data_IF_846674992118
#
_entry.id   IF_846674992118
#
_cell.length_a   1.000
_cell.length_b   1.000
_cell.length_c   1.000
_cell.angle_alpha   90.00
_cell.angle_beta   90.00
_cell.angle_gamma   90.00
#
_symmetry.space_group_name_H-M   'P 1'
#
loop_
_entity.id
_entity.type
_entity.pdbx_description
1 polymer ?
#
# COMPACT_ATOMS: atom_id res chain seq x y z
N UNK A 1 6.48 12.01 -12.01
CA UNK A 1 6.50 13.55 -12.34
C UNK A 1 5.53 14.32 -11.62
N UNK A 2 5.83 15.44 -10.42
CA UNK A 2 4.44 16.12 -10.79
C UNK A 2 4.28 16.81 -11.80
N UNK A 3 2.80 17.36 -11.95
CA UNK A 3 1.54 17.64 -12.67
C UNK A 3 2.34 19.24 -12.72
N UNK A 4 2.88 19.70 -14.06
CA UNK A 4 3.81 21.01 -14.34
C UNK A 4 3.44 22.28 -14.15
N UNK A 5 2.01 22.62 -13.81
CA UNK A 5 1.49 23.53 -13.23
C UNK A 5 1.65 23.56 -11.58
N UNK A 6 1.71 22.62 -10.82
CA UNK A 6 2.15 22.34 -9.30
C UNK A 6 3.53 22.57 -8.95
N UNK A 7 3.49 23.30 -7.65
CA UNK A 7 5.07 22.86 -7.40
C UNK A 7 5.39 21.60 -7.13
N UNK A 8 6.54 21.54 -6.60
CA UNK A 8 6.93 19.96 -5.48
C UNK A 8 6.33 20.08 -4.61
N UNK A 9 6.04 21.10 -3.51
CA UNK A 9 5.08 20.96 -2.15
C UNK A 9 3.17 20.93 -2.51
N UNK A 10 3.26 21.32 -3.43
CA UNK A 10 1.34 21.50 -4.19
C UNK A 10 1.21 19.65 -4.33
N UNK A 11 1.95 19.28 -5.42
CA UNK A 11 2.08 18.04 -6.07
C UNK A 11 1.97 16.71 -4.78
N UNK A 12 3.13 17.03 -3.95
CA UNK A 12 3.19 16.19 -2.44
C UNK A 12 1.77 16.37 -1.82
N UNK A 13 1.73 17.92 -1.25
CA UNK A 13 0.51 17.26 -0.67
C UNK A 13 -1.33 17.03 -1.08
N UNK A 14 -1.51 17.43 -2.75
CA UNK A 14 -2.70 16.64 -3.21
C UNK A 14 -1.94 15.19 -3.94
N UNK A 15 -1.07 14.82 -3.16
CA UNK A 15 -0.74 13.19 -3.88
C UNK A 15 -0.69 13.05 -5.70
N UNK A 16 -0.63 13.99 -5.97
CA UNK A 16 -0.71 14.20 -7.64
C UNK A 16 0.25 13.70 -8.34
N UNK A 17 0.61 12.56 -8.59
CA UNK A 17 1.53 12.22 -9.64
C UNK A 17 1.44 11.77 -10.65
N UNK A 18 1.98 11.81 -11.71
CA UNK A 18 1.91 11.81 -13.19
C UNK A 18 2.53 10.21 -13.15
N UNK A 19 0.65 9.27 -14.13
CA UNK A 19 1.17 7.82 -13.98
C UNK A 19 2.30 7.40 -15.27
N UNK A 20 2.92 6.60 -15.41
CA UNK A 20 4.02 6.67 -16.48
C UNK A 20 3.29 5.76 -17.50
N UNK A 21 3.19 6.07 -18.75
CA UNK A 21 2.10 5.20 -19.75
C UNK A 21 2.22 3.52 -19.48
N UNK A 22 3.61 2.71 -19.47
CA UNK A 22 3.76 1.85 -19.08
C UNK A 22 2.84 1.04 -18.06
N UNK A 23 2.80 1.81 -16.44
CA UNK A 23 1.53 1.24 -16.07
C UNK A 23 0.48 1.49 -16.01
N UNK A 24 -0.25 2.66 -17.13
CA UNK A 24 -1.34 2.55 -17.41
C UNK A 24 -1.66 1.25 -18.55
N UNK A 25 -1.18 1.27 -19.07
CA UNK A 25 -0.79 -0.18 -20.29
C UNK A 25 -0.96 -1.18 -19.28
N UNK A 26 -0.24 -1.25 -18.01
CA UNK A 26 -0.16 -2.61 -17.97
C UNK A 26 -1.96 -2.65 -16.73
N UNK A 27 -2.48 -1.89 -16.63
CA UNK A 27 -3.68 -1.80 -15.71
C UNK A 27 -4.97 -2.12 -16.82
N UNK A 28 -4.70 -1.85 -18.18
CA UNK A 28 -5.45 -2.11 -19.39
C UNK A 28 -5.49 -3.87 -19.86
N UNK A 29 -3.79 -4.12 -19.84
CA UNK A 29 -3.62 -5.29 -20.14
C UNK A 29 -4.76 -6.47 -18.63
N UNK A 30 -4.47 -6.13 -17.64
CA UNK A 30 -5.45 -7.07 -16.65
C UNK A 30 -6.59 -6.92 -16.88
N UNK A 31 -7.54 -5.59 -17.40
CA UNK A 31 -8.65 -5.50 -17.58
C UNK A 31 -9.05 -6.14 -18.87
N UNK A 32 -8.39 -6.30 -19.97
CA UNK A 32 -8.27 -7.20 -20.97
C UNK A 32 -8.44 -8.56 -20.80
N UNK A 33 -7.25 -9.14 -20.39
CA UNK A 33 -6.84 -10.57 -19.90
C UNK A 33 -8.42 -11.05 -18.80
N UNK A 34 -8.76 -10.40 -18.37
CA UNK A 34 -10.21 -10.64 -17.17
C UNK A 34 -11.69 -10.68 -18.01
N UNK A 35 -11.30 -10.29 -19.31
CA UNK A 35 -12.62 -9.86 -20.17
C UNK A 35 -13.52 -8.84 -19.81
N UNK A 36 -12.82 -8.16 -19.19
CA UNK A 36 -13.70 -7.23 -18.35
C UNK A 36 -14.58 -5.77 -19.46
N UNK A 37 -13.88 -5.66 -20.48
CA UNK A 37 -13.81 -4.41 -21.24
C UNK A 37 -14.80 -5.25 -21.93
N UNK A 38 -16.26 -4.21 -22.20
CA UNK A 38 -17.11 -4.59 -23.54
C UNK A 38 -17.58 -3.07 -23.96
N UNK A 39 -18.45 -3.27 -25.27
CA UNK A 39 -18.05 -2.13 -26.26
C UNK A 39 -18.79 -0.99 -25.04
N UNK A 40 -20.24 -1.16 -24.08
CA UNK A 40 -20.61 -0.40 -23.39
C UNK A 40 -19.87 0.00 -22.32
N UNK A 41 -18.71 -0.60 -21.90
CA UNK A 41 -18.47 0.05 -20.61
C UNK A 41 -17.95 1.52 -20.26
N UNK A 42 -18.35 2.46 -19.83
CA UNK A 42 -18.02 3.38 -19.12
C UNK A 42 -16.53 3.48 -18.21
N UNK A 43 -15.15 4.39 -18.20
CA UNK A 43 -14.47 3.98 -17.61
C UNK A 43 -14.48 5.93 -17.15
N UNK A 44 -14.79 5.45 -16.02
CA UNK A 44 -14.10 6.28 -14.72
C UNK A 44 -13.02 6.60 -14.28
N UNK A 45 -11.99 7.87 -13.94
CA UNK A 45 -11.48 8.14 -13.16
C UNK A 45 -11.28 9.33 -12.26
N UNK A 46 -11.94 8.87 -10.94
CA UNK A 46 -12.05 10.11 -10.32
C UNK A 46 -11.30 11.27 -9.69
N UNK A 47 -10.13 10.95 -10.10
CA UNK A 47 -8.49 12.11 -9.73
C UNK A 47 -8.31 11.94 -11.05
N UNK A 48 -8.69 12.19 -12.22
CA UNK A 48 -7.91 11.72 -13.51
C UNK A 48 -6.76 12.92 -13.89
N UNK A 49 -6.39 13.93 -13.16
CA UNK A 49 -5.52 15.12 -13.37
C UNK A 49 -5.43 15.56 -14.43
N UNK A 50 -4.26 15.12 -15.54
CA UNK A 50 -4.49 14.92 -16.90
C UNK A 50 -5.05 14.10 -18.00
N UNK A 51 -5.69 13.33 -17.14
CA UNK A 51 -6.33 12.03 -18.03
C UNK A 51 -5.18 11.06 -18.25
N UNK A 52 -4.24 10.93 -17.73
CA UNK A 52 -3.01 9.66 -18.19
C UNK A 52 -3.84 8.27 -18.39
N UNK A 53 -5.28 8.01 -17.94
CA UNK A 53 -5.41 6.75 -18.19
C UNK A 53 -7.02 6.59 -19.19
N UNK A 54 -7.12 8.17 -19.87
CA UNK A 54 -7.56 7.92 -20.53
C UNK A 54 -7.22 7.38 -22.13
N UNK A 55 -7.80 6.10 -22.73
CA UNK A 55 -7.36 5.94 -24.28
C UNK A 55 -8.17 6.35 -24.94
N UNK A 56 -7.86 6.26 -26.24
CA UNK A 56 -8.70 6.37 -27.61
C UNK A 56 -9.54 5.26 -27.93
N UNK A 57 -10.49 5.90 -28.14
CA UNK A 57 -11.80 4.51 -29.00
C UNK A 57 -12.51 4.15 -27.19
N UNK A 58 -12.57 4.95 -26.38
CA UNK A 58 -12.96 3.77 -24.93
C UNK A 58 -13.99 5.52 -24.95
N UNK A 59 -15.30 5.32 -24.08
CA UNK A 59 -16.42 5.96 -23.47
C UNK A 59 -15.68 6.62 -21.73
N UNK A 60 -14.91 7.21 -22.45
CA UNK A 60 -14.29 8.15 -20.77
C UNK A 60 -14.76 9.10 -20.09
N UNK A 61 -14.90 8.77 -18.77
CA UNK A 61 -15.51 10.48 -17.67
C UNK A 61 -14.19 10.34 -16.95
N UNK A 62 -13.72 11.71 -16.95
CA UNK A 62 -13.11 12.06 -15.98
C UNK A 62 -13.08 13.28 -14.88
N UNK A 63 -13.02 13.24 -13.33
CA UNK A 63 -13.35 13.82 -12.85
C UNK A 63 -12.03 14.43 -11.79
N UNK A 64 -12.21 15.48 -10.96
CA UNK A 64 -10.60 15.97 -10.35
C UNK A 64 -11.08 17.14 -9.70
N UNK A 65 -10.70 17.69 -8.25
CA UNK A 65 -10.66 18.81 -7.55
C UNK A 65 -9.95 19.93 -8.40
N UNK A 66 -9.10 19.54 -9.07
CA UNK A 66 -8.14 20.58 -9.45
C UNK A 66 -8.57 21.00 -11.18
N UNK A 67 -9.15 22.32 -11.56
CA UNK A 67 -9.80 22.31 -12.27
C UNK A 67 -8.49 23.23 -13.67
N UNK A 68 -7.39 23.90 -12.97
CA UNK A 68 -6.37 23.61 -14.25
C UNK A 68 -5.85 22.15 -14.59
N UNK A 69 -6.01 21.23 -14.13
CA UNK A 69 -5.73 20.12 -14.30
C UNK A 69 -6.89 19.56 -15.21
N UNK A 70 -7.63 19.62 -14.94
CA UNK A 70 -9.44 19.41 -15.28
C UNK A 70 -9.10 20.12 -17.19
N UNK A 71 -8.75 21.37 -17.27
CA UNK A 71 -8.31 22.28 -18.33
C UNK A 71 -7.52 21.55 -19.41
N UNK A 72 -6.69 20.48 -19.18
CA UNK A 72 -5.68 20.05 -20.00
C UNK A 72 -6.16 18.29 -20.54
N UNK A 73 -7.33 17.98 -19.83
CA UNK A 73 -7.93 16.60 -20.32
C UNK A 73 -7.96 16.43 -22.04
N UNK A 74 -8.39 15.85 -22.57
CA UNK A 74 -8.63 15.80 -23.86
C UNK A 74 -10.21 16.43 -24.01
N UNK A 75 -10.54 17.47 -24.92
CA UNK A 75 -11.98 17.50 -25.14
C UNK A 75 -12.80 16.61 -25.84
N UNK A 76 -12.31 15.19 -26.09
CA UNK A 76 -13.37 13.96 -26.31
C UNK A 76 -13.67 13.34 -25.20
N UNK A 77 -13.04 13.76 -23.61
CA UNK A 77 -13.27 13.17 -22.32
C UNK A 77 -14.41 14.16 -21.71
N UNK A 78 -15.57 13.49 -21.11
CA UNK A 78 -16.65 14.28 -20.31
C UNK A 78 -15.62 14.90 -19.04
N UNK A 79 -15.95 15.51 -18.70
CA UNK A 79 -15.18 16.12 -17.24
C UNK A 79 -16.14 16.55 -15.80
N UNK A 80 -15.74 16.61 -15.00
CA UNK A 80 -16.54 17.13 -13.96
C UNK A 80 -15.49 18.06 -13.05
N UNK A 81 -15.48 18.82 -12.67
CA UNK A 81 -14.95 19.74 -11.45
C UNK A 81 -16.13 18.77 -10.48
N UNK A 82 -15.24 17.99 -9.75
CA UNK A 82 -15.81 17.54 -8.31
C UNK A 82 -14.84 17.00 -7.50
N UNK A 83 -15.33 17.03 -6.28
CA UNK A 83 -14.74 16.17 -4.78
C UNK A 83 -14.99 15.05 -5.23
N UNK A 84 -14.57 13.52 -5.50
CA UNK A 84 -15.01 12.26 -5.44
C UNK A 84 -15.26 11.94 -4.06
N UNK A 85 -14.86 12.38 -3.19
CA UNK A 85 -15.27 12.05 -1.64
C UNK A 85 -16.79 12.92 -0.92
N UNK A 86 -17.00 13.71 -1.96
CA UNK A 86 -18.20 14.10 -1.36
C UNK A 86 -19.33 13.59 -2.09
N UNK A 87 -20.26 13.04 -1.58
CA UNK A 87 -21.59 12.28 -2.47
C UNK A 87 -21.61 11.42 -3.61
N UNK A 88 -20.44 10.36 -3.45
CA UNK A 88 -20.13 9.36 -4.53
C UNK A 88 -21.58 9.04 -4.92
N UNK A 89 -21.84 9.27 -6.09
CA UNK A 89 -22.70 8.65 -6.72
C UNK A 89 -22.75 8.16 -8.34
N UNK A 90 -23.11 7.16 -8.86
CA UNK A 90 -23.14 7.03 -10.63
C UNK A 90 -23.94 8.37 -11.25
N UNK A 91 -25.17 8.70 -11.01
CA UNK A 91 -25.68 9.74 -11.57
C UNK A 91 -25.15 10.86 -11.38
N UNK A 92 -23.97 11.39 -10.25
CA UNK A 92 -22.98 12.72 -10.05
C UNK A 92 -21.70 12.97 -11.60
N UNK A 93 -21.74 11.87 -12.12
CA UNK A 93 -21.16 11.76 -13.60
C UNK A 93 -21.75 11.16 -14.54
N UNK A 94 -22.79 11.37 -14.54
CA UNK A 94 -24.07 11.07 -15.11
C UNK A 94 -24.27 10.40 -16.03
N UNK A 95 -23.98 9.08 -15.40
CA UNK A 95 -23.99 7.39 -15.26
C UNK A 95 -25.29 6.72 -15.08
N UNK A 96 -26.02 6.08 -15.78
CA UNK A 96 -27.39 5.42 -14.81
C UNK A 96 -27.01 4.06 -14.14
N UNK A 97 -27.78 4.04 -13.35
CA UNK A 97 -27.52 2.36 -12.61
C UNK A 97 -27.06 1.54 -13.20
N UNK A 98 -27.79 1.11 -14.66
CA UNK A 98 -27.36 0.41 -15.16
C UNK A 98 -26.48 -0.02 -16.05
N UNK A 99 -25.50 0.91 -16.41
CA UNK A 99 -24.16 1.17 -17.07
C UNK A 99 -23.64 0.60 -16.53
N UNK A 100 -22.37 0.00 -17.25
CA UNK A 100 -21.32 -1.03 -17.17
C UNK A 100 -20.52 0.08 -16.77
N UNK A 101 -19.96 0.33 -15.73
CA UNK A 101 -19.24 1.04 -14.86
C UNK A 101 -17.40 0.58 -14.50
N UNK A 102 -16.54 0.56 -14.79
CA UNK A 102 -15.31 0.42 -14.76
C UNK A 102 -14.91 2.13 -14.41
N UNK A 103 -14.03 1.80 -13.18
CA UNK A 103 -13.51 2.13 -11.78
C UNK A 103 -11.95 2.06 -12.69
N UNK A 104 -11.03 2.97 -13.12
CA UNK A 104 -9.41 3.12 -13.52
C UNK A 104 -8.65 4.43 -13.26
N UNK A 105 -7.56 4.26 -12.96
CA UNK A 105 -7.03 5.37 -12.07
C UNK A 105 -5.43 5.03 -11.19
N UNK A 106 -5.37 6.30 -10.82
CA UNK A 106 -3.88 6.38 -9.70
C UNK A 106 -4.46 7.27 -8.63
N UNK A 107 -5.54 7.30 -7.41
CA UNK A 107 -5.76 7.70 -6.76
C UNK A 107 -5.18 8.33 -5.33
N UNK A 108 -5.20 9.73 -5.16
CA UNK A 108 -4.30 10.03 -4.15
C UNK A 108 -4.30 9.43 -2.66
N UNK A 109 -3.17 8.85 -2.45
CA UNK A 109 -2.74 7.78 -1.00
C UNK A 109 -1.86 8.59 -0.02
N UNK A 110 -1.82 9.75 0.30
CA UNK A 110 -1.09 10.46 1.37
C UNK A 110 -1.81 10.35 2.88
N UNK A 111 -1.24 9.94 3.67
CA UNK A 111 -1.61 10.06 5.20
C UNK A 111 -1.45 11.43 5.59
N UNK A 112 -2.89 11.88 6.07
CA UNK A 112 -2.89 13.51 6.52
C UNK A 112 -2.13 13.38 7.77
N UNK A 113 -1.57 12.45 8.15
CA UNK A 113 -1.03 12.73 9.76
C UNK A 113 0.14 13.46 9.38
N UNK A 114 0.91 12.92 8.11
CA UNK A 114 2.25 13.59 7.70
C UNK A 114 2.20 15.36 7.05
N UNK A 115 0.76 15.48 6.55
CA UNK A 115 0.71 16.79 6.01
C UNK A 115 0.59 17.62 7.48
N UNK A 116 -0.36 17.45 8.57
CA UNK A 116 -0.58 18.04 9.81
C UNK A 116 0.76 18.70 10.55
N UNK A 117 1.77 17.09 10.15
CA UNK A 117 2.94 18.10 10.66
C UNK A 117 3.90 19.28 9.67
N UNK A 118 3.60 19.49 9.18
CA UNK A 118 4.10 20.66 7.89
C UNK A 118 3.80 21.31 7.17
N UNK A 119 2.85 22.36 8.73
CA UNK A 119 2.04 23.58 8.43
C UNK A 119 1.30 23.91 6.70
N UNK A 120 -0.07 23.72 7.10
CA UNK A 120 -0.54 24.84 6.18
C UNK A 120 -2.57 24.54 6.72
N UNK A 121 -3.00 25.59 7.42
CA UNK A 121 -4.49 25.33 7.92
C UNK A 121 -5.49 25.53 6.61
N UNK A 122 -4.97 25.53 5.17
CA UNK A 122 -5.61 26.29 4.09
C UNK A 122 -6.36 25.08 2.90
N UNK A 123 -5.73 24.03 3.85
CA UNK A 123 -6.47 22.86 2.53
C UNK A 123 -6.80 21.19 3.14
N UNK A 124 -8.05 21.16 4.12
CA UNK A 124 -8.76 20.09 4.32
C UNK A 124 -9.75 19.87 3.75
N UNK A 125 -9.31 19.15 2.45
CA UNK A 125 -10.36 18.18 1.72
C UNK A 125 -11.41 17.93 2.04
N UNK A 126 -12.32 17.88 1.91
CA UNK A 126 -13.86 17.53 2.55
C UNK A 126 -14.33 16.27 2.32
N UNK A 127 -14.30 15.06 3.44
CA UNK A 127 -14.62 14.18 2.99
C UNK A 127 -15.90 13.76 4.03
N UNK A 128 -17.16 12.83 2.65
CA UNK A 128 -18.26 12.20 4.03
C UNK A 128 -18.19 11.25 5.08
N UNK A 129 -18.56 11.91 6.26
CA UNK A 129 -17.73 10.85 7.29
C UNK A 129 -18.08 9.43 7.37
N UNK A 130 -18.81 8.75 6.34
CA UNK A 130 -18.71 7.30 6.23
C UNK A 130 -17.63 7.05 5.31
N UNK A 131 -17.00 8.10 4.78
CA UNK A 131 -15.59 7.76 3.73
C UNK A 131 -14.51 8.12 4.71
N UNK A 132 -14.61 8.66 5.58
CA UNK A 132 -13.39 9.26 6.19
C UNK A 132 -12.26 8.21 6.87
N UNK A 133 -11.80 8.39 6.25
CA UNK A 133 -9.74 8.07 6.65
C UNK A 133 -8.85 8.50 6.75
N UNK A 134 -7.85 8.37 7.67
CA UNK A 134 -6.23 9.29 7.30
C UNK A 134 -5.84 9.03 6.03
N UNK A 135 -5.69 7.57 5.37
CA UNK A 135 -5.00 7.61 4.24
C UNK A 135 -6.18 7.84 3.12
N UNK A 136 -6.20 9.27 2.17
CA UNK A 136 -7.58 9.15 1.25
C UNK A 136 -7.31 8.22 -0.15
N UNK A 137 -5.68 7.20 0.41
CA UNK A 137 -6.42 6.11 -1.03
C UNK A 137 -7.42 5.03 -0.50
N UNK A 138 -7.61 5.01 0.92
CA UNK A 138 -8.41 4.10 1.65
C UNK A 138 -10.08 4.72 1.36
N UNK A 139 -9.97 6.18 1.60
CA UNK A 139 -11.30 6.78 1.43
C UNK A 139 -11.54 7.09 -0.16
N UNK A 140 -11.08 6.73 -1.12
CA UNK A 140 -11.05 6.47 -2.30
C UNK A 140 -11.97 4.98 -2.18
N UNK A 141 -11.09 4.19 -2.50
CA UNK A 141 -11.64 2.73 -2.49
C UNK A 141 -13.35 2.85 -1.64
N UNK A 142 -13.73 3.14 -0.12
CA UNK A 142 -14.50 3.79 0.33
C UNK A 142 -15.46 3.91 -0.93
N UNK A 143 -15.17 5.49 -1.61
CA UNK A 143 -16.26 5.82 -2.17
C UNK A 143 -16.51 4.72 -3.52
N UNK A 144 -15.90 4.07 -4.30
CA UNK A 144 -15.98 3.20 -5.33
C UNK A 144 -17.21 2.29 -4.90
N UNK A 145 -16.89 1.94 -3.62
CA UNK A 145 -18.09 0.76 -3.23
C UNK A 145 -19.20 1.56 -3.68
N UNK A 146 -19.80 2.67 -3.11
CA UNK A 146 -20.85 3.71 -2.88
C UNK A 146 -20.99 3.62 -4.78
N UNK A 147 -20.48 3.58 -5.65
CA UNK A 147 -20.36 3.78 -7.24
C UNK A 147 -20.79 2.57 -8.15
N UNK A 148 -20.45 1.58 -7.16
CA UNK A 148 -21.02 0.32 -7.39
C UNK A 148 -20.79 0.03 -9.02
N UNK A 149 -19.30 0.21 -9.16
CA UNK A 149 -18.51 -0.40 -10.66
C UNK A 149 -18.67 -2.43 -10.79
N UNK A 150 -18.87 -2.38 -11.76
CA UNK A 150 -18.76 -3.77 -12.16
C UNK A 150 -16.47 -3.85 -11.60
N UNK A 151 -16.10 -3.15 -12.25
CA UNK A 151 -14.38 -3.54 -12.00
C UNK A 151 -13.69 -1.99 -11.78
N UNK A 152 -13.29 -2.15 -10.28
CA UNK A 152 -11.75 -1.51 -9.89
C UNK A 152 -10.61 -2.23 -10.62
N UNK A 153 -9.70 -0.90 -11.37
CA UNK A 153 -8.32 -1.29 -11.84
C UNK A 153 -7.84 -0.10 -11.18
N UNK A 154 -7.38 -0.11 -9.97
CA UNK A 154 -6.24 1.20 -9.79
C UNK A 154 -4.89 0.99 -9.15
N UNK A 155 -4.17 2.07 -9.07
CA UNK A 155 -2.98 1.66 -8.47
C UNK A 155 -3.17 2.28 -6.83
N UNK A 156 -2.50 1.56 -6.04
CA UNK A 156 -2.60 2.01 -4.97
C UNK A 156 -0.98 1.49 -3.46
N UNK A 157 -1.02 1.73 -2.92
CA UNK A 157 0.29 1.31 -1.60
C UNK A 157 -0.28 -0.22 -1.69
N UNK A 158 0.67 -1.53 -1.59
CA UNK A 158 0.91 -2.52 -1.48
C UNK A 158 0.13 -3.00 -0.04
N UNK A 159 0.37 -1.77 0.87
CA UNK A 159 0.00 -2.07 2.55
C UNK A 159 -1.38 -1.79 2.69
N UNK A 160 -2.43 -1.48 1.77
CA UNK A 160 -3.88 -1.65 2.19
C UNK A 160 -4.63 -3.34 2.28
N UNK A 161 -3.63 -3.87 1.27
CA UNK A 161 -4.14 -5.53 1.41
C UNK A 161 -3.31 -5.86 2.51
N UNK A 162 -2.02 -5.88 2.81
CA UNK A 162 -1.11 -6.93 3.39
C UNK A 162 -0.94 -6.45 4.87
N UNK A 163 -1.66 -5.12 5.32
CA UNK A 163 -1.58 -5.03 6.80
C UNK A 163 -3.05 -4.97 6.97
N UNK A 164 -3.46 -5.82 8.01
CA UNK A 164 -4.55 -6.13 8.41
C UNK A 164 -5.78 -4.87 9.13
N UNK A 165 -4.60 -3.93 9.55
CA UNK A 165 -5.62 -2.78 10.13
C UNK A 165 -6.20 -2.10 8.96
N UNK A 166 -5.01 -1.80 7.64
CA UNK A 166 -5.13 -1.42 6.37
C UNK A 166 -6.52 -1.48 5.97
N UNK A 167 -6.65 -3.13 5.93
CA UNK A 167 -7.70 -3.75 5.10
C UNK A 167 -8.91 -3.90 5.78
N UNK A 168 -8.62 -4.22 7.45
CA UNK A 168 -10.32 -4.32 7.91
C UNK A 168 -10.94 -2.56 8.00
N UNK A 169 -10.19 -1.43 7.24
CA UNK A 169 -10.60 -0.23 7.23
C UNK A 169 -11.05 0.06 5.49
N UNK A 170 -10.94 -0.51 4.50
CA UNK A 170 -11.69 -0.98 3.22
C UNK A 170 -12.78 -0.91 3.78
N UNK A 171 -13.99 -1.26 4.54
CA UNK A 171 -15.03 -1.39 4.84
C UNK A 171 -15.62 -2.43 4.02
N UNK A 172 -17.19 -1.38 3.26
CA UNK A 172 -18.19 -1.85 2.47
C UNK A 172 -17.25 -2.40 0.99
N UNK A 173 -16.06 -1.87 0.59
CA UNK A 173 -15.17 -1.75 -0.40
C UNK A 173 -14.80 -3.25 -0.40
N UNK A 174 -14.29 -3.80 0.46
CA UNK A 174 -13.96 -5.63 0.69
C UNK A 174 -14.79 -6.34 0.91
N UNK A 175 -16.00 -5.79 1.27
CA UNK A 175 -17.00 -6.60 1.62
C UNK A 175 -17.95 -7.17 -0.02
N UNK A 176 -17.77 -5.82 -0.87
CA UNK A 176 -18.18 -5.52 -2.32
C UNK A 176 -17.16 -6.11 -3.08
N UNK A 177 -16.10 -6.53 -3.10
CA UNK A 177 -15.15 -6.29 -4.21
C UNK A 177 -14.14 -7.77 -3.68
N UNK A 178 -13.64 -8.46 -5.17
CA UNK A 178 -12.64 -9.39 -4.64
C UNK A 178 -11.59 -9.17 -5.53
N UNK A 179 -10.34 -9.23 -5.38
CA UNK A 179 -9.08 -8.98 -6.14
C UNK A 179 -9.17 -10.15 -6.78
N UNK A 180 -9.46 -9.90 -8.41
CA UNK A 180 -9.00 -11.11 -9.01
C UNK A 180 -7.18 -11.02 -9.82
N UNK A 181 -7.11 -10.31 -10.34
CA UNK A 181 -5.74 -9.71 -10.65
C UNK A 181 -4.92 -8.59 -10.22
N UNK A 182 -3.15 -9.10 -10.44
CA UNK A 182 -2.67 -8.07 -9.60
C UNK A 182 -1.07 -7.69 -10.22
N UNK A 183 -0.82 -6.56 -10.31
CA UNK A 183 0.69 -6.40 -10.83
C UNK A 183 1.69 -6.06 -9.83
N UNK A 184 2.47 -5.98 -9.24
CA UNK A 184 3.25 -5.00 -7.89
C UNK A 184 4.37 -4.81 -8.62
N UNK A 185 4.35 -3.21 -8.39
CA UNK A 185 5.65 -2.33 -9.06
C UNK A 185 6.10 -1.32 -7.60
N UNK A 186 7.44 -1.11 -8.46
CA UNK A 186 7.93 -0.53 -7.44
C UNK A 186 7.62 1.29 -7.42
N UNK A 187 7.81 1.78 -6.52
CA UNK A 187 6.81 3.45 -6.63
C UNK A 187 8.20 4.14 -7.13
N UNK A 188 9.23 3.66 -7.42
CA UNK A 188 10.31 4.64 -8.43
C UNK A 188 9.85 4.36 -9.84
N UNK A 189 9.10 4.04 -9.74
CA UNK A 189 8.47 4.27 -11.92
C UNK A 189 7.72 5.40 -11.37
N UNK A 190 7.53 6.30 -10.45
CA UNK A 190 6.49 7.31 -10.02
C UNK A 190 7.49 8.78 -10.14
N UNK A 191 8.36 8.35 -9.22
CA UNK A 191 9.58 9.17 -8.56
C UNK A 191 11.20 8.49 -8.54
N UNK A 192 12.05 8.84 -9.13
CA UNK A 192 13.25 7.82 -9.48
C UNK A 192 14.17 8.79 -8.71
N UNK A 193 13.90 10.27 -8.02
CA UNK A 193 14.91 10.95 -7.02
C UNK A 193 14.68 10.38 -5.75
N UNK A 194 13.55 9.63 -5.41
CA UNK A 194 13.38 9.05 -3.66
C UNK A 194 14.41 8.35 -3.24
N UNK A 195 14.75 8.83 -2.00
CA UNK A 195 15.32 8.56 -1.03
C UNK A 195 15.16 6.30 -0.49
N UNK A 196 14.21 5.98 -0.71
CA UNK A 196 13.20 4.91 -0.31
C UNK A 196 11.83 4.77 -1.30
N UNK A 197 11.72 3.30 -1.27
CA UNK A 197 11.06 3.07 -2.57
C UNK A 197 10.09 1.96 -1.55
N UNK A 198 8.85 1.98 -1.73
CA UNK A 198 8.11 1.00 -1.37
C UNK A 198 6.92 0.47 -2.60
N UNK A 199 6.40 -0.66 -2.13
CA UNK A 199 5.57 -1.88 -2.89
C UNK A 199 4.53 -0.89 -3.77
N UNK A 200 3.62 -0.47 -4.95
CA UNK A 200 2.40 -0.01 -4.98
C UNK A 200 1.91 -1.42 -5.99
N UNK A 201 0.55 -1.67 -5.59
CA UNK A 201 0.15 -2.19 -6.48
C UNK A 201 -1.01 -2.18 -7.85
N UNK A 202 -0.88 -2.24 -8.54
CA UNK A 202 -1.97 -2.24 -10.02
C UNK A 202 -2.83 -3.59 -9.96
N UNK A 203 -4.28 -3.12 -9.43
CA UNK A 203 -4.98 -3.75 -8.70
C UNK A 203 -6.41 -3.80 -9.23
N UNK A 204 -6.76 -5.32 -9.80
CA UNK A 204 -7.97 -5.35 -10.80
C UNK A 204 -8.94 -6.03 -9.25
N UNK A 205 -9.77 -5.59 -9.45
CA UNK A 205 -11.41 -6.08 -8.25
C UNK A 205 -12.61 -6.00 -9.18
N UNK A 206 -12.80 -6.69 -8.66
CA UNK A 206 -14.28 -7.59 -9.33
C UNK A 206 -15.62 -7.33 -8.55
N UNK A 207 -16.33 -6.99 -8.85
CA UNK A 207 -17.74 -6.70 -8.02
C UNK A 207 -18.33 -8.27 -7.41
N UNK A 208 -17.98 -8.47 -6.49
CA UNK A 208 -18.19 -10.39 -5.55
C UNK A 208 -19.10 -9.70 -4.79
N UNK A 209 -20.69 -10.52 -4.52
CA UNK A 209 -21.13 -10.79 -3.28
C UNK A 209 -20.11 -11.93 -2.12
N UNK A 210 -19.44 -12.57 -2.17
CA UNK A 210 -18.15 -12.93 -1.43
C UNK A 210 -17.19 -11.75 -0.54
N UNK A 211 -17.24 -10.90 -1.27
CA UNK A 211 -15.68 -9.65 -1.07
C UNK A 211 -14.98 -10.68 -1.06
N UNK A 212 -13.74 -10.35 0.28
CA UNK A 212 -12.58 -10.37 0.18
C UNK A 212 -12.34 -10.94 2.17
N UNK A 213 -12.19 -11.39 2.44
CA UNK A 213 -11.47 -11.57 4.09
C UNK A 213 -10.30 -11.09 4.22
N UNK A 214 -9.34 -11.49 5.39
CA UNK A 214 -8.38 -11.33 5.71
C UNK A 214 -7.27 -12.67 5.22
N UNK A 215 -7.99 -13.95 5.17
CA UNK A 215 -7.53 -14.88 5.04
C UNK A 215 -7.23 -15.17 3.49
N UNK A 216 -8.22 -14.89 2.82
CA UNK A 216 -8.00 -14.85 0.98
C UNK A 216 -6.66 -13.81 0.92
N UNK A 217 -6.10 -12.70 1.37
CA UNK A 217 -5.54 -11.83 0.93
C UNK A 217 -3.97 -12.86 1.91
N UNK A 218 -4.22 -13.16 3.01
CA UNK A 218 -2.69 -14.24 3.12
C UNK A 218 -2.29 -15.11 1.88
N UNK A 219 -3.42 -15.88 1.41
CA UNK A 219 -3.35 -16.96 0.76
C UNK A 219 -2.89 -16.60 -0.72
N UNK A 220 -3.64 -15.36 -1.05
CA UNK A 220 -3.19 -14.78 -2.34
C UNK A 220 -1.56 -14.54 -2.22
N UNK A 221 -1.61 -15.22 -3.93
CA UNK A 221 -0.09 -14.80 -4.83
C UNK A 221 -0.10 -13.34 -5.66
N UNK A 222 0.42 -12.57 -4.88
CA UNK A 222 0.86 -11.38 -5.72
C UNK A 222 1.95 -11.41 -6.78
N UNK A 223 1.93 -11.21 -7.66
CA UNK A 223 2.70 -10.82 -9.17
C UNK A 223 3.68 -10.14 -8.52
N UNK A 224 4.85 -9.87 -9.03
CA UNK A 224 6.09 -9.09 -8.88
C UNK A 224 6.86 -9.06 -10.82
N UNK A 225 6.85 -7.55 -11.24
CA UNK A 225 7.21 -6.64 -11.98
C UNK A 225 8.28 -7.60 -12.38
N UNK A 226 9.16 -8.23 -11.95
CA UNK A 226 10.61 -8.98 -12.08
C UNK A 226 10.31 -10.37 -12.49
N UNK A 227 9.04 -10.81 -12.53
CA UNK A 227 8.40 -11.98 -12.60
C UNK A 227 7.70 -12.84 -11.62
N UNK A 228 8.55 -12.42 -10.33
CA UNK A 228 8.56 -13.49 -8.84
C UNK A 228 7.26 -12.83 -8.21
N UNK A 229 7.20 -13.59 -7.43
CA UNK A 229 5.59 -13.35 -6.63
C UNK A 229 5.55 -13.90 -5.00
N UNK A 230 4.92 -13.34 -4.30
CA UNK A 230 4.73 -12.95 -2.86
C UNK A 230 3.53 -13.57 -2.76
N UNK A 231 3.28 -14.79 -1.18
CA UNK A 231 2.43 -14.99 -0.71
C UNK A 231 2.49 -14.96 0.99
N UNK A 232 1.70 -13.95 1.42
CA UNK A 232 1.72 -14.27 3.06
C UNK A 232 1.51 -15.15 3.75
N UNK A 233 0.91 -16.26 3.26
CA UNK A 233 1.34 -18.05 4.05
C UNK A 233 2.44 -18.56 3.93
N UNK A 234 3.11 -17.96 2.87
CA UNK A 234 4.34 -18.27 3.16
C UNK A 234 5.51 -18.15 3.59
N UNK A 235 5.62 -17.05 4.89
CA UNK A 235 6.18 -16.39 5.79
C UNK A 235 5.97 -16.67 7.55
N UNK A 236 6.86 -16.75 8.69
CA UNK A 236 6.28 -16.65 9.39
C UNK A 236 6.85 -15.61 9.95
N UNK A 237 6.23 -14.53 10.84
CA UNK A 237 6.62 -13.37 10.90
C UNK A 237 6.53 -13.17 12.52
N UNK A 238 7.70 -11.84 12.52
CA UNK A 238 8.03 -11.80 14.12
C UNK A 238 6.63 -11.29 14.94
N UNK A 239 6.06 -10.97 14.69
CA UNK A 239 4.90 -10.03 15.48
C UNK A 239 3.82 -11.48 15.88
N UNK A 240 4.42 -12.39 15.43
CA UNK A 240 3.61 -13.18 16.22
C UNK A 240 4.87 -13.82 17.57
N UNK A 241 6.10 -13.35 17.85
CA UNK A 241 6.41 -13.73 19.14
C UNK A 241 6.93 -12.44 19.98
N UNK A 242 6.44 -11.40 19.20
CA UNK A 242 6.93 -9.96 20.17
C UNK A 242 5.79 -8.61 19.39
N UNK A 243 5.75 -8.00 20.30
CA UNK A 243 5.03 -6.48 20.01
C UNK A 243 5.72 -5.62 19.47
N UNK A 244 5.30 -4.93 18.82
CA UNK A 244 5.71 -4.09 17.71
C UNK A 244 5.17 -2.23 18.04
N UNK A 245 4.69 -2.11 18.94
CA UNK A 245 4.48 -1.03 19.19
C UNK A 245 4.69 -0.95 20.74
N UNK A 246 4.50 0.50 21.29
CA UNK A 246 4.29 0.60 22.97
C UNK A 246 3.63 0.27 24.01
N UNK A 247 2.61 -0.36 23.41
CA UNK A 247 1.77 -1.22 24.15
C UNK A 247 1.79 -3.11 24.98
N UNK A 248 3.30 -3.12 24.37
CA UNK A 248 3.60 -4.06 25.05
C UNK A 248 4.05 -4.42 26.69
N UNK A 249 2.96 -5.52 26.93
CA UNK A 249 2.61 -6.28 28.59
C UNK A 249 3.44 -7.60 28.40
N UNK A 250 3.98 -6.93 29.58
CA UNK A 250 5.31 -8.87 30.64
C UNK A 250 5.13 -9.02 31.75
N UNK A 251 5.70 -9.97 32.11
CA UNK A 251 6.25 -10.05 33.77
C UNK A 251 7.72 -8.86 33.98
N UNK A 252 7.38 -8.72 35.25
CA UNK A 252 8.53 -7.63 35.79
C UNK A 252 8.70 -6.53 34.97
N UNK A 253 10.04 -5.82 35.81
CA UNK A 253 10.42 -5.01 35.12
C UNK A 253 11.18 -5.40 33.56
N UNK A 254 10.47 -4.26 32.32
CA UNK A 254 11.62 -4.07 31.28
C UNK A 254 13.21 -4.19 31.94
N UNK A 255 13.73 -5.08 30.80
CA UNK A 255 15.37 -5.10 30.72
C UNK A 255 15.82 -4.46 29.83
N UNK A 256 15.11 -3.83 28.32
CA UNK A 256 15.67 -2.89 27.40
C UNK A 256 14.25 -2.24 26.68
N UNK A 257 14.63 -1.51 26.16
CA UNK A 257 13.33 -0.59 25.61
C UNK A 257 13.81 -0.58 23.50
N UNK A 258 13.18 -0.86 22.74
CA UNK A 258 13.19 -1.11 21.51
C UNK A 258 12.04 0.16 20.72
N UNK A 259 12.67 0.77 19.32
CA UNK A 259 12.07 1.70 18.64
C UNK A 259 10.99 0.73 18.29
N UNK A 260 9.73 1.70 17.69
CA UNK A 260 8.35 0.95 17.06
C UNK A 260 8.61 0.80 15.98
N UNK A 261 8.14 -0.82 15.30
CA UNK A 261 8.86 -1.47 14.24
C UNK A 261 7.63 -1.71 13.05
N UNK A 262 7.03 -0.69 12.69
CA UNK A 262 5.62 -1.17 11.41
C UNK A 262 5.99 -2.14 10.55
N UNK A 263 6.99 -2.03 9.93
CA UNK A 263 7.67 -2.96 8.67
C UNK A 263 9.14 -2.93 8.22
N UNK A 264 9.28 -3.84 7.53
CA UNK A 264 10.90 -3.75 7.18
C UNK A 264 11.43 -1.97 6.71
N UNK A 265 10.84 -1.37 5.70
CA UNK A 265 10.80 -0.28 5.54
C UNK A 265 11.11 0.81 6.51
N UNK A 266 10.54 0.57 7.51
CA UNK A 266 10.45 1.49 8.67
C UNK A 266 11.87 0.97 9.74
N UNK A 267 11.74 -0.51 9.57
CA UNK A 267 12.88 -0.77 10.50
C UNK A 267 14.44 -0.50 9.92
N UNK A 268 14.46 -0.24 8.51
CA UNK A 268 15.48 0.13 7.80
C UNK A 268 16.21 1.35 7.88
N UNK A 269 15.10 2.34 8.48
CA UNK A 269 15.22 4.04 8.92
C UNK A 269 15.50 3.95 10.28
N UNK A 270 14.73 3.63 11.24
CA UNK A 270 14.95 3.70 12.62
C UNK A 270 16.03 3.10 13.72
N UNK A 271 16.26 3.73 13.99
CA UNK A 271 17.45 2.81 15.54
C UNK A 271 16.19 1.86 16.00
N UNK A 272 17.16 0.93 16.63
CA UNK A 272 16.49 -0.34 17.32
C UNK A 272 16.41 -0.50 18.95
N UNK A 273 17.66 -1.01 19.36
CA UNK A 273 17.46 -0.50 20.69
C UNK A 273 17.93 1.30 21.38
N UNK A 274 17.19 1.80 22.62
CA UNK A 274 17.20 2.98 22.88
C UNK A 274 17.68 3.16 24.56
N UNK A 275 18.39 3.96 24.31
CA UNK A 275 19.41 4.14 25.72
C UNK A 275 18.69 4.85 26.66
N UNK A 276 17.58 5.76 26.27
CA UNK A 276 16.68 6.35 26.97
C UNK A 276 14.96 6.57 26.88
N UNK A 277 14.64 5.42 27.82
CA UNK A 277 12.84 4.67 27.43
C UNK A 277 12.33 6.22 27.83
N UNK A 278 10.66 5.91 26.80
CA UNK A 278 9.54 7.11 26.61
C UNK A 278 8.37 5.82 26.60
N UNK A 279 7.56 6.62 26.80
CA UNK A 279 6.57 5.91 26.88
C UNK A 279 6.43 5.68 25.37
N UNK A 280 6.51 6.37 24.38
CA UNK A 280 6.70 6.04 22.94
C UNK A 280 7.28 4.80 22.38
N UNK A 281 8.05 4.33 23.19
CA UNK A 281 9.22 2.99 22.78
C UNK A 281 8.61 1.80 23.33
N UNK A 282 9.12 0.47 22.50
CA UNK A 282 8.54 -0.65 23.28
C UNK A 282 9.19 -1.05 24.17
N UNK A 283 8.34 -1.55 25.34
CA UNK A 283 9.76 -2.36 26.91
C UNK A 283 8.90 -3.43 26.38
N UNK A 284 10.64 -3.91 26.26
CA UNK A 284 11.22 -5.36 26.52
C UNK A 284 11.20 -6.33 27.34
N UNK A 285 10.74 -7.15 27.68
CA UNK A 285 11.08 -8.30 29.32
C UNK A 285 11.45 -9.49 28.72
N UNK A 286 12.80 -10.10 29.75
CA UNK A 286 13.92 -10.74 29.54
C UNK A 286 13.24 -11.91 28.83
N UNK A 287 12.27 -12.30 29.04
CA UNK A 287 11.56 -13.80 27.66
C UNK A 287 11.43 -13.87 26.35
N UNK A 288 11.63 -12.30 25.87
CA UNK A 288 11.34 -11.80 24.57
C UNK A 288 12.63 -10.48 24.06
N UNK A 289 13.66 -11.13 24.81
CA UNK A 289 14.81 -10.52 24.90
C UNK A 289 15.61 -10.79 23.49
N UNK A 290 15.65 -12.05 23.35
CA UNK A 290 16.31 -12.67 22.17
C UNK A 290 15.86 -12.34 20.81
N UNK A 291 14.26 -12.14 20.43
CA UNK A 291 13.85 -12.25 19.31
C UNK A 291 13.72 -10.31 19.01
N UNK A 292 14.44 -9.59 20.09
CA UNK A 292 14.72 -8.28 19.61
C UNK A 292 16.11 -8.08 18.97
N UNK A 293 17.17 -8.68 19.86
CA UNK A 293 18.19 -9.33 19.14
C UNK A 293 18.28 -9.13 17.58
N UNK A 294 17.04 -10.66 17.79
CA UNK A 294 16.84 -11.19 16.46
C UNK A 294 16.30 -9.77 15.32
N UNK A 295 15.98 -9.18 15.48
CA UNK A 295 15.34 -7.54 14.74
C UNK A 295 16.39 -6.92 14.61
N UNK A 296 16.96 -6.39 15.73
CA UNK A 296 18.48 -6.10 15.60
C UNK A 296 19.48 -6.35 14.27
N UNK A 297 19.72 -7.42 14.43
CA UNK A 297 20.32 -7.74 13.10
C UNK A 297 19.88 -8.10 11.86
N UNK A 298 18.47 -8.75 12.01
CA UNK A 298 17.77 -8.65 10.71
C UNK A 298 17.78 -7.21 9.96
N UNK A 299 17.93 -6.12 10.55
CA UNK A 299 17.70 -4.49 10.32
C UNK A 299 19.69 -4.43 8.77
N UNK A 300 19.98 -5.10 9.45
CA UNK A 300 21.52 -5.47 8.89
C UNK A 300 21.45 -5.64 7.45
N UNK A 301 20.94 -6.64 7.46
CA UNK A 301 20.68 -7.56 6.22
C UNK A 301 19.35 -7.37 5.49
N UNK A 302 18.25 -6.30 6.22
CA UNK A 302 17.72 -6.07 5.43
C UNK A 302 17.49 -5.36 4.48
N UNK A 303 18.53 -4.60 4.01
CA UNK A 303 19.06 -3.83 2.92
C UNK A 303 19.68 -4.92 1.05
N UNK A 304 19.58 -5.99 1.55
CA UNK A 304 19.95 -7.05 0.21
C UNK A 304 18.34 -7.33 -0.56
N UNK A 305 17.28 -7.23 0.70
CA UNK A 305 16.07 -7.37 0.17
C UNK A 305 15.18 -6.90 -0.63
N UNK A 306 14.74 -7.17 -2.13
CA UNK A 306 13.83 -6.90 -2.59
C UNK A 306 13.06 -5.76 -2.51
N UNK A 307 12.14 -4.61 -3.01
CA UNK A 307 11.76 -3.18 -2.64
C UNK A 307 10.28 -4.13 -2.55
N UNK A 308 9.69 -5.27 -2.79
CA UNK A 308 8.44 -5.06 -2.50
C UNK A 308 7.91 -6.03 -1.36
N UNK A 309 9.57 -7.14 -0.46
CA UNK A 309 9.22 -6.69 1.06
C UNK A 309 9.45 -5.50 1.95
N UNK A 310 9.66 -4.32 1.70
CA UNK A 310 9.08 -3.15 2.17
C UNK A 310 8.23 -3.15 3.19
N UNK A 311 7.14 -3.57 2.53
CA UNK A 311 5.83 -3.81 3.62
C UNK A 311 5.51 -4.85 4.36
N UNK A 312 6.03 -5.60 4.01
CA UNK A 312 5.91 -6.81 5.30
C UNK A 312 6.75 -6.67 6.07
N UNK A 313 6.23 -7.39 7.06
CA UNK A 313 6.83 -7.25 8.42
C UNK A 313 7.79 -8.26 9.09
N UNK A 314 9.09 -8.08 10.00
CA UNK A 314 10.24 -8.86 9.97
C UNK A 314 9.98 -10.43 9.74
N UNK A 315 9.96 -11.34 8.67
CA UNK A 315 9.87 -12.37 8.85
C UNK A 315 11.29 -13.24 9.60
N UNK A 316 11.11 -14.86 9.74
CA UNK A 316 11.68 -15.53 10.78
C UNK A 316 11.62 -16.89 10.22
N UNK A 317 12.42 -17.87 10.58
CA UNK A 317 12.70 -19.32 10.56
C UNK A 317 12.96 -19.35 11.88
N UNK A 318 11.31 -19.82 12.62
CA UNK A 318 11.59 -19.75 14.18
C UNK A 318 12.63 -20.87 14.85
N UNK A 319 12.24 -21.77 14.02
CA UNK A 319 12.62 -23.33 14.52
C UNK A 319 14.10 -22.89 14.30
N UNK A 320 14.45 -22.61 12.96
CA UNK A 320 16.36 -22.73 12.94
C UNK A 320 17.17 -21.25 13.92
N UNK A 321 16.39 -20.67 14.70
CA UNK A 321 16.82 -19.60 15.30
C UNK A 321 16.84 -19.74 16.71
N UNK A 322 15.14 -20.68 17.22
CA UNK A 322 15.61 -21.15 18.80
C UNK A 322 16.96 -22.24 18.48
N UNK A 323 17.47 -22.74 17.33
CA UNK A 323 18.61 -23.56 17.54
C UNK A 323 20.10 -23.11 17.92
N UNK A 324 20.01 -21.58 17.76
CA UNK A 324 21.17 -20.67 17.74
C UNK A 324 21.08 -19.41 18.02
N UNK A 325 19.51 -19.36 19.07
CA UNK A 325 19.10 -18.32 20.16
C UNK A 325 20.16 -17.48 20.59
N UNK A 326 21.40 -18.36 21.33
CA UNK A 326 22.48 -17.76 22.27
C UNK A 326 23.28 -16.94 21.40
N UNK A 327 23.31 -16.92 19.75
CA UNK A 327 24.56 -16.67 19.07
C UNK A 327 23.87 -15.45 18.96
N UNK A 328 22.63 -14.84 19.14
CA UNK A 328 21.90 -13.56 18.77
C UNK A 328 21.85 -12.29 19.43
N UNK A 329 22.44 -13.33 21.23
CA UNK A 329 22.31 -11.65 22.49
C UNK A 329 23.53 -10.91 22.39
N UNK A 330 23.69 -10.22 21.22
CA UNK A 330 24.82 -9.37 20.71
C UNK A 330 24.56 -8.24 20.08
N UNK A 331 24.96 -7.17 20.07
CA UNK A 331 25.23 -6.26 19.54
C UNK A 331 25.76 -6.07 18.50
N UNK A 332 26.82 -7.15 18.17
CA UNK A 332 27.96 -7.10 17.03
C UNK A 332 27.35 -8.44 16.73
N UNK A 333 27.58 -8.61 15.04
CA UNK A 333 27.39 -9.03 14.08
C UNK A 333 28.59 -10.35 14.50
N UNK A 334 28.02 -11.72 14.09
CA UNK A 334 29.03 -12.89 14.24
C UNK A 334 28.77 -14.11 12.78
N UNK A 335 29.63 -14.70 12.51
CA UNK A 335 29.25 -15.83 11.29
C UNK A 335 28.35 -16.43 11.50
N UNK A 336 27.70 -16.85 12.57
CA UNK A 336 26.61 -17.77 12.36
C UNK A 336 25.36 -16.82 12.13
N UNK A 337 25.15 -15.71 12.46
CA UNK A 337 24.45 -14.74 12.31
C UNK A 337 23.91 -14.70 11.57
N UNK A 338 25.57 -14.08 10.02
CA UNK A 338 25.65 -14.01 8.92
C UNK A 338 24.66 -15.04 8.10
N UNK A 339 25.06 -16.43 8.44
CA UNK A 339 25.06 -17.78 7.22
C UNK A 339 23.42 -17.85 7.77
N UNK A 340 22.69 -17.17 9.25
CA UNK A 340 21.62 -17.72 9.14
C UNK A 340 20.27 -17.05 8.25
N UNK A 341 20.93 -15.70 8.41
CA UNK A 341 20.44 -14.30 7.18
C UNK A 341 20.43 -14.78 5.74
N UNK A 342 21.71 -15.13 5.25
CA UNK A 342 21.95 -15.91 3.92
C UNK A 342 21.31 -16.78 3.49
N UNK A 343 21.01 -17.48 4.58
CA UNK A 343 19.77 -19.21 4.24
C UNK A 343 18.40 -18.22 4.26
N UNK A 344 18.00 -17.73 5.51
CA UNK A 344 16.82 -17.30 5.19
C UNK A 344 16.24 -16.34 3.98
N UNK A 345 17.09 -15.64 3.68
CA UNK A 345 16.87 -14.53 2.39
C UNK A 345 17.04 -15.36 1.47
N UNK A 346 17.56 -16.69 0.69
CA UNK A 346 18.10 -16.85 -0.14
C UNK A 346 16.75 -18.13 -0.20
N UNK A 347 16.24 -18.66 0.69
CA UNK A 347 15.17 -19.70 0.42
C UNK A 347 13.90 -18.62 0.72
N UNK A 348 13.20 -17.28 0.94
CA UNK A 348 12.66 -16.71 0.96
C UNK A 348 12.21 -15.98 -0.45
N UNK A 349 13.33 -15.89 -0.87
CA UNK A 349 13.60 -15.65 -2.58
C UNK A 349 12.92 -16.91 -3.55
N UNK A 350 13.55 -17.70 -2.88
CA UNK A 350 13.48 -19.47 -4.20
C UNK A 350 11.83 -19.79 -4.28
N UNK A 351 11.08 -19.10 -2.45
CA UNK A 351 9.54 -19.51 -2.62
C UNK A 351 9.05 -18.37 -3.59
N UNK A 352 9.41 -17.73 -3.59
CA UNK A 352 8.36 -16.74 -4.42
C UNK A 352 9.42 -17.02 -6.46
N UNK A 353 10.31 -17.24 -6.85
CA UNK A 353 10.79 -17.96 -8.10
C UNK A 353 9.77 -19.13 -8.96
#
# INVERSE_FOLDING_TARGET
MAQRHLTKKEAINLGSFYTPKHLVDIAYLLLDKANAITKDSIFLDTSCGYGDFFADGFNSIGSDIDKQALARVSKNVKTFHRNALINPSKNAYGIKESDSLIIIGNPPYNDKTSLVGRSSKDSVVEIDQDLKHRDLGISFLRSYAKLKPKYVCVLHPLSYLIKETNFKALKAFKDGYRLIDSLIVSSQAFNTKASSYFPVIIALYEQNSLGMDYSFIVDYRFKVDDGNGIRLADFDFIGNYISKYPNARGKGEPVAYFYPMRDINALKRNKTFVDKPSDKMIPIYADKLKYYYYVHHFKRYAGKLPYYFGNLDVFINNEAFLKIENAFITLEDNEIISEYFEKLFGESLNIQA
#
